data_IF_139491286604
#
_entry.id   IF_139491286604
#
_cell.length_a   1.000
_cell.length_b   1.000
_cell.length_c   1.000
_cell.angle_alpha   90.00
_cell.angle_beta   90.00
_cell.angle_gamma   90.00
#
_symmetry.space_group_name_H-M   'P 1'
#
loop_
_entity.id
_entity.type
_entity.pdbx_description
1 polymer ?
#
# COMPACT_ATOMS: atom_id res chain seq x y z
N UNK A 1 4.87 5.27 41.26
CA UNK A 1 4.43 5.45 40.14
C UNK A 1 5.50 5.60 39.10
N UNK A 2 4.67 4.49 38.32
CA UNK A 2 5.80 4.35 36.83
C UNK A 2 5.37 5.14 35.91
N UNK A 3 6.82 5.53 35.47
CA UNK A 3 6.68 6.78 34.13
C UNK A 3 6.68 6.10 33.32
N UNK A 4 5.59 6.07 33.00
CA UNK A 4 5.37 5.67 30.98
C UNK A 4 6.79 6.00 30.52
N UNK A 5 6.93 5.49 29.73
CA UNK A 5 8.75 6.15 28.44
C UNK A 5 7.86 7.23 27.63
N UNK A 6 8.25 7.68 27.41
CA UNK A 6 8.23 9.27 26.50
C UNK A 6 8.10 8.45 25.06
N UNK A 7 7.31 7.46 24.38
CA UNK A 7 7.25 7.73 22.77
C UNK A 7 7.39 8.58 22.26
N UNK A 8 8.73 8.74 21.57
CA UNK A 8 8.50 9.58 20.27
C UNK A 8 8.08 9.48 18.81
N UNK A 9 7.35 9.66 18.39
CA UNK A 9 6.35 9.51 17.16
C UNK A 9 6.92 10.25 16.01
N UNK A 10 7.38 9.64 15.03
CA UNK A 10 7.96 10.63 13.87
C UNK A 10 7.25 10.71 12.56
N UNK A 11 6.55 11.29 12.48
CA UNK A 11 5.68 11.38 10.77
C UNK A 11 6.76 11.55 9.55
N UNK A 12 6.07 10.32 8.77
CA UNK A 12 6.84 10.35 7.27
C UNK A 12 5.90 10.28 6.45
N UNK A 13 6.76 10.49 4.82
CA UNK A 13 5.59 10.69 4.26
C UNK A 13 7.05 9.98 2.49
N UNK A 14 6.72 8.62 2.21
CA UNK A 14 7.56 7.91 1.34
C UNK A 14 7.43 7.74 0.01
N UNK A 15 7.71 7.84 -1.31
CA UNK A 15 7.27 7.74 -2.44
C UNK A 15 8.47 7.08 -2.99
N UNK A 16 7.61 5.80 -3.85
CA UNK A 16 8.19 4.89 -4.59
C UNK A 16 7.80 4.58 -6.35
N UNK A 17 8.80 4.59 -7.16
CA UNK A 17 8.31 4.59 -8.38
C UNK A 17 8.75 3.25 -8.90
N UNK A 18 7.71 2.24 -8.76
CA UNK A 18 7.78 0.66 -9.73
C UNK A 18 7.57 0.79 -10.84
N UNK A 19 7.97 -0.18 -11.72
CA UNK A 19 7.56 -0.84 -13.13
C UNK A 19 7.33 -1.91 -13.02
N UNK A 20 6.28 -2.29 -13.11
CA UNK A 20 5.43 -4.14 -13.23
C UNK A 20 4.41 -3.82 -14.57
N UNK A 21 4.68 -5.49 -14.81
CA UNK A 21 3.86 -6.03 -15.85
C UNK A 21 2.82 -7.24 -15.83
N UNK A 22 2.53 -6.93 -14.23
CA UNK A 22 1.94 -7.96 -13.86
C UNK A 22 1.48 -9.03 -13.79
N UNK A 23 2.63 -9.79 -13.76
CA UNK A 23 2.40 -11.21 -13.79
C UNK A 23 3.22 -11.73 -12.35
N UNK A 24 3.36 -10.86 -11.48
CA UNK A 24 4.04 -11.04 -10.15
C UNK A 24 3.97 -9.81 -9.62
N UNK A 25 3.72 -10.07 -8.25
CA UNK A 25 3.83 -9.19 -6.89
C UNK A 25 4.97 -8.69 -7.16
N UNK A 26 5.53 -7.22 -6.70
CA UNK A 26 7.06 -6.99 -6.74
C UNK A 26 7.11 -6.16 -5.55
N UNK A 27 8.24 -6.58 -4.60
CA UNK A 27 8.78 -6.19 -3.49
C UNK A 27 8.93 -4.59 -3.57
N UNK A 28 8.47 -3.57 -2.77
CA UNK A 28 8.57 -2.12 -2.95
C UNK A 28 9.40 -1.80 -2.05
N UNK A 29 9.26 -1.91 -0.11
CA UNK A 29 9.98 -1.67 0.52
C UNK A 29 9.92 -2.53 1.84
N UNK A 30 10.95 -2.67 2.54
CA UNK A 30 11.37 -3.67 3.60
C UNK A 30 10.56 -2.15 4.71
N UNK A 31 9.64 -2.91 5.16
CA UNK A 31 8.86 -1.93 6.77
C UNK A 31 9.55 -2.12 7.38
N UNK A 32 10.35 -0.87 8.22
CA UNK A 32 11.07 -0.96 9.58
C UNK A 32 10.33 -1.28 10.33
N UNK A 33 10.97 -1.94 11.80
CA UNK A 33 10.22 -2.16 12.61
C UNK A 33 9.80 -0.78 13.48
N UNK A 34 8.71 -0.84 14.32
CA UNK A 34 7.83 0.12 15.01
C UNK A 34 7.59 1.06 13.61
N UNK A 35 6.95 0.82 12.44
CA UNK A 35 5.97 1.68 11.80
C UNK A 35 4.58 1.50 12.02
N UNK A 36 4.18 2.77 11.42
CA UNK A 36 2.70 2.67 11.47
C UNK A 36 2.06 3.41 10.11
N UNK A 37 1.56 2.08 9.11
CA UNK A 37 0.68 3.16 8.38
C UNK A 37 -0.06 3.36 7.93
N UNK A 38 -0.61 4.64 7.38
CA UNK A 38 -1.91 5.10 8.28
C UNK A 38 -2.98 5.88 6.19
N UNK A 39 -1.91 5.67 5.65
CA UNK A 39 -2.67 5.96 4.29
C UNK A 39 -1.37 5.60 2.72
N UNK A 40 -1.95 4.96 2.45
CA UNK A 40 -1.38 4.60 1.11
C UNK A 40 -1.78 4.97 -0.36
N UNK A 41 -1.43 5.61 -1.29
CA UNK A 41 -2.14 6.52 -2.68
C UNK A 41 -1.23 5.52 -3.65
N UNK A 42 -2.02 5.71 -5.05
CA UNK A 42 -0.95 4.56 -5.84
C UNK A 42 -1.32 5.91 -6.97
N UNK A 43 -0.50 6.27 -7.92
CA UNK A 43 -0.52 7.12 -9.20
C UNK A 43 -0.20 6.38 -10.13
N UNK A 44 -0.54 6.01 -11.25
CA UNK A 44 -0.32 5.79 -12.53
C UNK A 44 0.23 6.64 -13.33
N UNK A 45 1.76 6.60 -13.10
CA UNK A 45 2.45 7.23 -14.50
C UNK A 45 3.18 6.92 -15.53
N UNK A 46 2.73 5.77 -15.82
CA UNK A 46 2.72 5.09 -17.35
C UNK A 46 1.80 4.05 -17.43
N UNK A 47 0.47 4.19 -18.45
CA UNK A 47 0.02 3.00 -18.27
C UNK A 47 -0.06 1.93 -18.96
N UNK A 48 -0.39 0.60 -18.38
CA UNK A 48 0.13 -0.45 -18.87
C UNK A 48 -0.59 -0.64 -20.14
N UNK A 49 -0.14 -1.52 -21.43
CA UNK A 49 -1.21 -1.46 -22.39
C UNK A 49 -2.36 -2.99 -22.12
N UNK A 50 -3.16 -3.61 -22.21
CA UNK A 50 -4.16 -5.06 -22.00
C UNK A 50 -5.18 -5.01 -21.02
N UNK A 51 -5.24 -5.89 -21.11
CA UNK A 51 -6.70 -5.82 -20.16
C UNK A 51 -6.22 -5.45 -18.58
N UNK A 52 -6.71 -4.30 -18.11
CA UNK A 52 -5.95 -3.49 -17.11
C UNK A 52 -6.03 -4.41 -15.88
N UNK A 53 -5.05 -5.06 -15.03
CA UNK A 53 -4.92 -5.51 -13.80
C UNK A 53 -5.31 -5.03 -12.45
N UNK A 54 -5.79 -5.55 -11.63
CA UNK A 54 -6.56 -4.68 -10.76
C UNK A 54 -4.75 -4.62 -9.94
N UNK A 55 -5.48 -3.23 -9.52
CA UNK A 55 -3.94 -2.92 -8.49
C UNK A 55 -4.50 -2.87 -6.93
N UNK A 56 -3.39 -3.88 -6.55
CA UNK A 56 -3.39 -4.04 -5.12
C UNK A 56 -2.20 -3.93 -4.35
N UNK A 57 -2.11 -3.24 -3.57
CA UNK A 57 -1.31 -2.48 -2.42
C UNK A 57 -1.54 -3.13 -1.35
N UNK A 58 -0.48 -3.96 -0.70
CA UNK A 58 -0.37 -4.93 0.75
C UNK A 58 0.83 -5.30 1.15
N UNK A 59 0.41 -5.28 2.32
CA UNK A 59 2.14 -6.49 3.01
C UNK A 59 2.20 -8.02 2.68
N UNK A 60 3.48 -8.37 2.92
CA UNK A 60 3.44 -10.38 2.84
C UNK A 60 2.67 -11.02 3.31
N UNK A 61 2.03 -11.02 4.71
CA UNK A 61 1.21 -11.39 5.72
C UNK A 61 -0.53 -11.36 5.37
N UNK A 62 -0.99 -10.91 4.52
CA UNK A 62 -2.61 -10.72 4.58
C UNK A 62 -3.00 -10.36 2.60
N UNK A 63 -3.99 -10.94 2.17
CA UNK A 63 -4.36 -10.82 1.22
C UNK A 63 -5.05 -9.39 0.34
N UNK A 64 -5.55 -8.92 1.71
CA UNK A 64 -6.77 -7.89 1.83
C UNK A 64 -6.05 -6.19 1.82
N UNK A 65 -4.92 -5.85 1.40
CA UNK A 65 -4.01 -4.73 1.61
C UNK A 65 -4.26 -3.43 1.96
N UNK A 66 -3.88 -2.48 1.31
CA UNK A 66 -4.24 -1.15 1.67
C UNK A 66 -4.58 -0.43 0.43
N UNK A 67 -4.84 -0.81 -0.50
CA UNK A 67 -5.25 -0.45 -1.83
C UNK A 67 -5.59 -1.79 -2.35
N UNK A 68 -7.52 -1.74 -2.59
CA UNK A 68 -7.54 -2.92 -3.65
C UNK A 68 -8.68 -2.47 -4.73
N UNK A 69 -8.05 -2.46 -5.82
CA UNK A 69 -8.79 -1.74 -6.74
C UNK A 69 -8.79 -1.95 -8.07
N UNK A 70 -9.86 -2.14 -8.87
CA UNK A 70 -9.89 -2.99 -10.28
C UNK A 70 -9.99 -2.45 -11.18
N UNK A 71 -9.02 -3.11 -12.30
CA UNK A 71 -8.82 -2.64 -13.78
C UNK A 71 -7.58 -1.29 -13.86
N UNK A 72 -6.63 -1.02 -12.65
CA UNK A 72 -6.13 0.10 -12.80
C UNK A 72 -4.76 0.16 -13.62
N UNK A 73 -4.26 -0.84 -13.43
CA UNK A 73 -2.64 -0.63 -13.88
C UNK A 73 -2.39 -0.43 -15.46
N UNK A 74 -3.72 -0.57 -16.35
CA UNK A 74 -4.11 -0.13 -17.51
C UNK A 74 -4.74 1.62 -17.98
N UNK A 75 -5.14 2.09 -16.38
CA UNK A 75 -6.07 3.06 -16.70
C UNK A 75 -4.77 4.43 -16.88
N UNK A 76 -5.79 5.48 -17.16
CA UNK A 76 -5.15 6.91 -17.76
C UNK A 76 -4.12 7.36 -17.06
N UNK A 77 -3.48 7.42 -17.32
CA UNK A 77 -1.91 8.15 -16.46
C UNK A 77 -2.35 9.67 -15.47
N UNK A 78 -2.12 9.84 -14.46
CA UNK A 78 -2.08 10.68 -13.96
C UNK A 78 -3.20 9.95 -12.63
N UNK A 79 -4.11 9.12 -12.85
CA UNK A 79 -5.17 8.99 -11.72
C UNK A 79 -4.83 8.56 -10.89
N UNK A 80 -4.87 8.41 -9.31
CA UNK A 80 -4.97 8.06 -7.95
C UNK A 80 -5.45 7.71 -7.15
N UNK A 81 -5.23 6.15 -6.48
CA UNK A 81 -5.97 5.75 -5.78
C UNK A 81 -5.81 5.37 -4.43
N UNK A 82 -6.33 4.99 -3.55
CA UNK A 82 -6.50 4.57 -2.49
C UNK A 82 -7.36 5.40 -1.40
N UNK A 83 -8.14 6.48 -1.69
CA UNK A 83 -8.59 7.30 -1.03
C UNK A 83 -10.17 7.15 -0.96
N UNK A 84 -10.84 6.94 -2.43
CA UNK A 84 -12.27 6.26 -2.48
C UNK A 84 -12.55 5.17 -1.92
N UNK A 85 -13.71 4.78 -1.21
CA UNK A 85 -14.14 3.82 -0.36
C UNK A 85 -13.93 2.59 -1.09
N UNK A 86 -14.32 2.43 -2.06
CA UNK A 86 -14.31 1.16 -3.22
C UNK A 86 -12.69 0.90 -3.72
N UNK A 87 -11.72 1.75 -3.41
CA UNK A 87 -10.20 1.66 -3.71
C UNK A 87 -9.72 0.94 -2.34
N UNK A 88 -10.31 1.44 -0.87
CA UNK A 88 -9.39 0.98 0.07
C UNK A 88 -9.59 -0.92 0.23
N UNK A 89 -8.10 -0.95 0.78
CA UNK A 89 -8.51 -2.54 1.01
C UNK A 89 -8.37 -2.42 2.86
N UNK A 90 -8.38 -3.79 3.11
CA UNK A 90 -8.77 -3.92 4.70
C UNK A 90 -8.35 -3.15 5.59
N UNK A 91 -7.22 -2.62 5.49
CA UNK A 91 -6.15 -1.65 6.70
C UNK A 91 -6.80 0.06 6.68
N UNK A 92 -7.52 -0.16 5.45
CA UNK A 92 -8.04 1.73 5.40
C UNK A 92 -9.89 1.67 5.33
N UNK A 93 -10.32 0.52 5.00
CA UNK A 93 -11.80 0.70 5.08
C UNK A 93 -12.24 0.72 6.47
N UNK A 94 -13.01 1.90 6.81
CA UNK A 94 -13.60 2.19 8.08
C UNK A 94 -15.11 1.58 8.74
N UNK A 95 -15.07 1.00 9.22
CA UNK A 95 -16.00 0.39 9.27
C UNK A 95 -16.51 -1.48 9.18
N UNK A 96 -15.20 -2.29 8.73
CA UNK A 96 -15.47 -3.38 8.09
C UNK A 96 -15.71 -4.16 9.76
N UNK A 97 -16.68 -5.10 9.61
CA UNK A 97 -16.91 -6.06 10.71
C UNK A 97 -16.31 -7.55 11.05
N UNK A 98 -15.01 -7.07 10.42
CA UNK A 98 -14.01 -8.89 10.63
C UNK A 98 -12.93 -8.34 11.22
N UNK A 99 -12.05 -9.44 11.11
CA UNK A 99 -10.88 -9.29 11.64
C UNK A 99 -9.40 -8.18 11.36
N UNK A 100 -10.09 -8.06 10.42
CA UNK A 100 -8.62 -6.80 9.47
C UNK A 100 -9.99 -5.70 9.47
N UNK A 101 -9.69 -4.39 10.60
CA UNK A 101 -10.45 -3.38 10.71
C UNK A 101 -9.54 -2.43 11.20
N UNK A 102 -9.50 -1.28 10.60
CA UNK A 102 -8.78 -0.01 10.89
C UNK A 102 -8.54 1.17 9.63
N UNK A 103 -8.41 2.20 10.32
CA UNK A 103 -7.66 3.30 9.26
C UNK A 103 -5.96 3.02 9.10
N UNK A 104 -5.50 2.23 10.08
CA UNK A 104 -3.76 2.16 10.04
C UNK A 104 -3.38 1.05 10.02
N UNK A 105 -2.28 0.28 9.66
CA UNK A 105 -1.51 -0.67 10.43
C UNK A 105 -0.26 -0.79 11.01
N UNK A 106 -0.51 -1.38 12.04
CA UNK A 106 1.08 -1.37 12.88
C UNK A 106 1.74 -2.64 12.30
N UNK A 107 3.43 -2.15 12.63
CA UNK A 107 4.01 -3.17 12.06
C UNK A 107 5.30 -3.04 13.34
N UNK A 108 4.97 -4.08 14.47
CA UNK A 108 6.09 -3.77 15.64
C UNK A 108 7.11 -4.84 15.34
N UNK A 109 7.50 -5.53 14.16
CA UNK A 109 8.66 -6.42 13.91
C UNK A 109 9.37 -6.28 12.80
N UNK A 110 11.04 -6.64 12.55
CA UNK A 110 10.96 -6.29 11.24
C UNK A 110 10.69 -7.79 10.28
N UNK A 111 10.96 -7.79 8.68
CA UNK A 111 11.02 -9.04 7.72
C UNK A 111 9.35 -9.01 7.47
N UNK A 112 8.68 -7.62 7.31
CA UNK A 112 7.19 -7.26 6.86
C UNK A 112 7.55 -6.57 5.53
N UNK A 113 7.44 -6.87 4.49
CA UNK A 113 7.26 -6.07 3.32
C UNK A 113 5.98 -5.64 2.89
N UNK A 114 5.86 -4.37 2.33
CA UNK A 114 4.97 -3.57 1.26
C UNK A 114 5.30 -4.23 -0.33
N UNK A 115 4.15 -4.77 -0.57
CA UNK A 115 4.09 -5.16 -1.99
C UNK A 115 3.25 -4.43 -3.19
N UNK A 116 3.52 -4.34 -4.34
CA UNK A 116 2.40 -4.26 -5.34
C UNK A 116 2.37 -5.28 -6.23
N UNK A 117 1.02 -5.45 -6.65
CA UNK A 117 0.73 -6.24 -7.51
C UNK A 117 -0.31 -5.81 -8.55
N UNK A 118 -0.09 -5.99 -9.58
CA UNK A 118 -0.85 -5.57 -10.55
C UNK A 118 -1.45 -7.05 -11.58
N UNK A 119 -1.96 -8.01 -11.03
CA UNK A 119 -2.26 -9.59 -11.17
C UNK A 119 -2.99 -9.87 -12.92
N UNK A 120 -2.72 -8.85 -13.42
CA UNK A 120 -3.08 -9.55 -15.13
C UNK A 120 -1.95 -9.28 -15.85
N UNK A 121 -1.97 -10.16 -17.32
CA UNK A 121 -1.19 -10.13 -17.93
C UNK A 121 -1.07 -8.66 -18.99
N UNK A 122 -0.35 -8.07 -18.53
CA UNK A 122 -0.11 -6.70 -19.54
C UNK A 122 1.20 -6.90 -19.80
N UNK A 123 0.44 -6.19 -21.59
CA UNK A 123 1.76 -6.42 -22.54
C UNK A 123 2.36 -5.25 -22.63
N UNK A 124 2.55 -3.98 -21.75
CA UNK A 124 3.68 -3.44 -21.49
C UNK A 124 3.57 -2.73 -20.09
N UNK A 125 4.96 -2.92 -19.47
CA UNK A 125 4.99 -2.02 -18.48
C UNK A 125 3.80 -1.20 -17.94
N UNK A 126 3.50 -1.23 -16.81
CA UNK A 126 3.02 0.00 -16.21
C UNK A 126 4.08 0.61 -15.06
N UNK A 127 4.01 1.81 -14.72
CA UNK A 127 5.06 2.90 -14.10
C UNK A 127 4.23 3.49 -12.78
N UNK A 128 4.02 3.11 -11.96
CA UNK A 128 3.47 3.22 -10.64
C UNK A 128 4.18 4.13 -9.80
N UNK A 129 3.35 5.79 -8.99
CA UNK A 129 3.88 6.08 -7.93
C UNK A 129 3.27 6.06 -6.69
N UNK A 130 3.71 5.29 -5.63
CA UNK A 130 3.25 4.65 -4.59
C UNK A 130 3.71 5.84 -3.33
N UNK A 131 2.78 6.71 -2.58
CA UNK A 131 2.67 7.63 -1.84
C UNK A 131 2.57 6.62 -0.43
N UNK A 132 3.36 6.58 0.79
CA UNK A 132 3.23 5.91 1.63
C UNK A 132 3.19 6.59 2.64
N UNK A 133 2.01 6.47 3.77
CA UNK A 133 2.06 7.78 4.66
C UNK A 133 1.84 7.43 6.33
N UNK A 134 3.09 7.45 7.06
CA UNK A 134 2.44 7.02 8.67
C UNK A 134 3.91 7.61 9.99
N UNK A 135 3.51 7.07 10.24
CA UNK A 135 4.80 7.21 11.48
C UNK A 135 5.08 6.06 12.28
N UNK A 136 6.89 6.07 12.60
CA UNK A 136 7.10 5.76 13.26
C UNK A 136 7.50 6.30 14.85
N UNK A 137 7.87 5.01 15.38
CA UNK A 137 8.00 5.08 16.87
C UNK A 137 8.71 4.84 17.51
N UNK A 138 9.35 5.11 18.73
CA UNK A 138 10.32 4.33 19.61
C UNK A 138 10.33 3.87 21.19
N UNK A 139 10.28 2.46 21.08
CA UNK A 139 9.93 2.36 22.39
C UNK A 139 11.43 2.35 23.36
#
# INVERSE_FOLDING_TARGET
>A
MTVEPIRTIYPFAEVFEISTNGTTAVDVWDIPINTIITMVLARVKVAGAGSGGNLIVGDDDDDDGFILAANLCGATVATIYGDAVAERGAYLEAGATGTHAGSWKVYPAAGKELKIDCSVDMTTEATIELFVFGYSYHV
#
